data_IF_500988866261
#
_entry.id   IF_500988866261
#
_cell.length_a   1.000
_cell.length_b   1.000
_cell.length_c   1.000
_cell.angle_alpha   90.00
_cell.angle_beta   90.00
_cell.angle_gamma   90.00
#
_symmetry.space_group_name_H-M   'P 1'
#
loop_
_entity.id
_entity.type
_entity.pdbx_description
1 polymer ?
#
# COMPACT_ATOMS: atom_id res chain seq x y z
N UNK A 1 17.70 14.44 -5.88
CA UNK A 1 16.21 14.63 -6.16
C UNK A 1 15.12 13.62 -5.35
N UNK A 2 14.15 13.88 -4.83
CA UNK A 2 13.66 13.06 -4.20
C UNK A 2 12.46 12.83 -5.58
N UNK A 3 12.04 11.37 -5.46
CA UNK A 3 11.06 10.83 -6.69
C UNK A 3 9.57 11.08 -6.06
N UNK A 4 8.47 10.71 -6.88
CA UNK A 4 7.51 10.75 -6.90
C UNK A 4 6.70 9.74 -6.29
N UNK A 5 5.64 9.82 -5.60
CA UNK A 5 4.73 8.71 -4.74
C UNK A 5 3.24 8.99 -6.17
N UNK A 6 2.98 7.54 -6.61
CA UNK A 6 2.03 7.61 -7.35
C UNK A 6 0.96 6.44 -6.97
N UNK A 7 -0.16 6.51 -6.64
CA UNK A 7 -1.02 5.39 -6.53
C UNK A 7 -2.24 5.21 -7.36
N UNK A 8 -2.19 3.92 -7.35
CA UNK A 8 -3.28 3.66 -8.54
C UNK A 8 -4.06 2.28 -7.27
N UNK A 9 -5.61 3.38 -7.45
CA UNK A 9 -6.63 2.13 -6.71
C UNK A 9 -7.66 2.03 -7.49
N UNK A 10 -9.02 0.77 -7.35
CA UNK A 10 -9.62 0.26 -7.93
C UNK A 10 -9.80 -0.74 -7.35
N UNK A 11 -10.69 -1.68 -8.20
CA UNK A 11 -11.35 -2.98 -7.52
C UNK A 11 -10.37 -4.00 -8.62
N UNK A 12 -10.57 -5.24 -8.40
CA UNK A 12 -10.49 -6.09 -9.25
C UNK A 12 -11.17 -6.10 -10.73
N UNK A 13 -9.93 -6.59 -11.35
CA UNK A 13 -10.88 -6.63 -12.85
C UNK A 13 -10.63 -5.43 -13.96
N UNK A 14 -10.28 -4.40 -12.87
CA UNK A 14 -10.27 -2.96 -13.58
C UNK A 14 -9.11 -2.87 -14.76
N UNK A 15 -8.37 -3.78 -14.83
CA UNK A 15 -6.89 -3.42 -15.41
C UNK A 15 -5.76 -2.63 -14.60
N UNK A 16 -6.08 -2.31 -13.86
CA UNK A 16 -4.78 -1.48 -12.79
C UNK A 16 -3.48 -1.71 -12.88
N UNK A 17 -3.62 -3.40 -12.71
CA UNK A 17 -1.99 -3.80 -12.85
C UNK A 17 -1.35 -3.87 -14.05
N UNK A 18 -2.01 -3.58 -14.60
CA UNK A 18 -1.66 -3.37 -16.69
C UNK A 18 -0.96 -2.08 -16.78
N UNK A 19 -2.14 -0.97 -16.27
CA UNK A 19 -2.01 0.17 -16.59
C UNK A 19 -1.15 0.76 -15.49
N UNK A 20 -0.46 0.05 -14.62
CA UNK A 20 0.69 0.13 -13.37
C UNK A 20 2.26 -0.02 -13.97
N UNK A 21 1.87 -1.06 -15.03
CA UNK A 21 3.05 -1.48 -15.62
C UNK A 21 3.51 -0.37 -16.75
N UNK A 22 2.70 -0.64 -17.25
CA UNK A 22 2.38 0.49 -19.09
C UNK A 22 3.31 1.83 -18.25
N UNK A 23 2.43 2.27 -17.23
CA UNK A 23 2.85 3.46 -16.62
C UNK A 23 4.59 3.35 -16.31
N UNK A 24 5.13 2.55 -15.58
CA UNK A 24 6.25 2.29 -15.23
C UNK A 24 7.23 2.45 -16.23
N UNK A 25 6.98 1.93 -17.70
CA UNK A 25 7.51 1.65 -18.69
C UNK A 25 7.57 3.21 -19.43
N UNK A 26 6.45 3.81 -19.06
CA UNK A 26 6.58 5.36 -19.93
C UNK A 26 7.70 6.03 -19.29
N UNK A 27 7.43 5.47 -17.85
CA UNK A 27 8.30 7.17 -17.06
C UNK A 27 10.01 6.69 -17.29
N UNK A 28 10.39 5.59 -17.67
CA UNK A 28 11.45 4.95 -17.60
C UNK A 28 12.04 5.02 -18.72
N UNK A 29 11.30 5.42 -19.65
CA UNK A 29 11.61 5.88 -20.95
C UNK A 29 11.50 7.43 -21.13
N UNK A 30 11.50 7.74 -20.10
CA UNK A 30 11.77 9.64 -20.10
C UNK A 30 12.76 9.66 -18.93
N UNK A 31 13.26 8.46 -18.54
CA UNK A 31 14.75 8.65 -18.15
C UNK A 31 14.55 8.32 -16.44
N UNK A 32 13.16 8.41 -16.13
CA UNK A 32 13.40 8.16 -14.11
C UNK A 32 13.10 6.34 -13.83
N UNK A 33 14.00 6.24 -12.94
CA UNK A 33 13.90 5.22 -12.06
C UNK A 33 12.02 5.02 -11.52
N UNK A 34 12.05 3.69 -11.71
CA UNK A 34 10.37 3.26 -10.87
C UNK A 34 10.99 1.84 -9.87
N UNK A 35 10.27 2.15 -8.79
CA UNK A 35 9.99 0.96 -7.73
C UNK A 35 8.19 1.02 -8.50
N UNK A 36 8.00 -0.24 -8.63
CA UNK A 36 6.62 -0.89 -9.12
C UNK A 36 6.75 -1.84 -7.70
N UNK A 37 5.44 -1.58 -6.87
CA UNK A 37 5.25 -1.90 -5.90
C UNK A 37 3.38 -1.93 -5.51
N UNK A 38 3.05 -2.80 -4.40
CA UNK A 38 1.83 -3.41 -4.39
C UNK A 38 1.32 -3.41 -2.82
N UNK A 39 0.11 -3.29 -2.27
CA UNK A 39 -0.25 -3.47 -1.29
C UNK A 39 -1.49 -4.20 -1.13
N UNK A 40 -1.66 -5.28 -0.03
CA UNK A 40 -0.79 -5.18 1.20
C UNK A 40 0.77 -6.05 0.64
N UNK A 41 1.18 -5.67 1.25
CA UNK A 41 2.66 -6.72 0.24
C UNK A 41 4.41 -5.45 0.23
N UNK A 42 4.48 -5.51 -0.47
CA UNK A 42 6.03 -5.16 -1.06
C UNK A 42 7.01 -5.09 -0.47
N UNK A 43 7.54 -5.21 0.89
CA UNK A 43 8.02 -5.65 1.51
C UNK A 43 8.61 -6.75 2.25
N UNK A 44 9.36 -7.50 2.94
CA UNK A 44 9.32 -8.78 4.13
C UNK A 44 8.26 -8.74 4.74
N UNK A 45 8.41 -7.68 5.75
CA UNK A 45 7.24 -8.08 6.66
C UNK A 45 5.98 -7.66 6.36
N UNK A 46 5.86 -7.02 5.44
CA UNK A 46 4.49 -7.04 4.34
C UNK A 46 4.52 -8.53 3.65
N UNK A 47 5.19 -9.21 2.83
CA UNK A 47 4.55 -10.23 2.24
C UNK A 47 4.35 -10.99 3.34
N UNK A 48 4.76 -11.41 4.49
CA UNK A 48 4.85 -12.34 5.37
C UNK A 48 2.86 -11.45 5.72
N UNK A 49 2.52 -11.13 6.20
CA UNK A 49 1.50 -10.31 6.50
C UNK A 49 0.55 -10.44 5.57
N UNK A 50 0.78 -10.18 4.81
CA UNK A 50 -0.07 -10.50 2.96
C UNK A 50 -0.58 -12.07 2.78
N UNK A 51 0.33 -12.55 3.63
CA UNK A 51 0.17 -14.19 3.43
C UNK A 51 -1.10 -14.73 3.96
N UNK A 52 -1.26 -14.30 5.65
CA UNK A 52 -1.86 -14.23 6.27
C UNK A 52 -3.24 -13.77 6.29
N UNK A 53 -3.54 -12.89 5.76
CA UNK A 53 -4.62 -11.53 4.96
C UNK A 53 -4.96 -12.61 4.08
N UNK A 54 -4.31 -12.96 3.23
CA UNK A 54 -5.06 -13.35 2.11
C UNK A 54 -5.69 -15.29 2.33
N UNK A 55 -4.67 -16.13 3.02
CA UNK A 55 -5.09 -17.23 3.34
C UNK A 55 -6.33 -17.21 4.20
N UNK A 56 -7.28 -15.87 4.83
CA UNK A 56 -7.93 -15.98 5.59
C UNK A 56 -7.86 -15.97 6.66
N UNK A 57 -6.69 -16.74 7.56
CA UNK A 57 -6.46 -17.39 8.94
C UNK A 57 -6.86 -16.11 9.72
N UNK A 58 -6.92 -14.45 9.68
CA UNK A 58 -7.04 -13.34 10.14
C UNK A 58 -8.44 -13.46 10.56
N UNK A 59 -9.17 -13.87 9.78
CA UNK A 59 -10.89 -13.84 9.41
C UNK A 59 -11.79 -14.16 10.98
N UNK A 60 -11.21 -15.58 11.72
CA UNK A 60 -11.86 -15.53 12.58
C UNK A 60 -11.40 -14.39 13.51
N UNK A 61 -10.92 -13.28 13.91
CA UNK A 61 -10.33 -12.20 14.72
C UNK A 61 -11.09 -11.38 14.47
N UNK A 62 -11.58 -11.15 13.33
CA UNK A 62 -12.60 -9.67 13.29
C UNK A 62 -12.17 -8.60 12.04
N UNK A 63 -12.68 -7.81 11.94
CA UNK A 63 -12.15 -6.85 10.62
C UNK A 63 -11.44 -6.18 11.06
N UNK A 64 -11.76 -5.51 12.43
CA UNK A 64 -10.82 -4.87 13.53
C UNK A 64 -9.38 -4.89 13.40
N UNK A 65 -9.21 -6.82 13.51
CA UNK A 65 -7.68 -7.01 13.48
C UNK A 65 -7.40 -7.03 12.27
N UNK A 66 -7.90 -7.45 10.76
CA UNK A 66 -7.21 -7.29 9.73
C UNK A 66 -6.77 -5.60 9.67
N UNK A 67 -7.59 -4.76 9.79
CA UNK A 67 -7.47 -3.44 9.53
C UNK A 67 -6.21 -3.54 10.16
N UNK A 68 -5.90 -3.82 11.75
CA UNK A 68 -4.26 -3.71 11.95
C UNK A 68 -3.58 -4.32 11.51
N UNK A 69 -3.88 -5.30 11.04
CA UNK A 69 -2.59 -6.52 9.73
C UNK A 69 -2.27 -5.32 8.93
N UNK A 70 -3.43 -4.95 7.93
CA UNK A 70 -3.40 -3.94 7.03
C UNK A 70 -2.15 -2.47 7.51
N UNK A 71 -2.46 -2.20 8.21
CA UNK A 71 -1.74 -1.35 9.08
C UNK A 71 -0.37 -1.53 9.39
N UNK A 72 0.08 -2.87 9.59
CA UNK A 72 1.50 -2.88 10.01
C UNK A 72 1.82 -3.11 8.63
N UNK A 73 1.32 -4.03 7.66
CA UNK A 73 1.55 -4.11 6.77
C UNK A 73 2.31 -2.89 5.97
N UNK A 74 1.23 -1.72 6.11
CA UNK A 74 1.67 -1.02 5.33
C UNK A 74 3.19 0.50 6.07
N UNK A 75 2.74 -0.35 7.59
CA UNK A 75 4.11 0.78 8.35
C UNK A 75 5.49 0.04 7.62
N UNK A 76 5.62 -1.24 7.63
CA UNK A 76 6.70 -2.06 6.71
C UNK A 76 7.25 -1.22 5.14
N UNK A 77 6.26 -1.32 4.47
CA UNK A 77 6.06 -1.52 3.21
C UNK A 77 6.95 0.43 2.97
N UNK A 78 5.95 1.03 3.68
CA UNK A 78 6.48 2.94 3.95
C UNK A 78 7.95 2.92 4.41
N UNK A 79 8.41 2.19 5.35
CA UNK A 79 9.91 1.88 5.68
C UNK A 79 11.18 1.47 5.18
N UNK A 80 10.19 0.46 4.43
CA UNK A 80 11.45 -0.47 3.50
C UNK A 80 11.48 -0.68 2.48
N UNK A 81 10.33 0.03 1.76
CA UNK A 81 10.44 0.14 0.14
C UNK A 81 10.11 1.42 -0.22
N UNK A 82 8.80 2.07 0.42
CA UNK A 82 8.49 3.38 -0.05
C UNK A 82 9.56 4.69 0.13
N UNK A 83 9.69 4.52 1.53
CA UNK A 83 10.62 6.01 1.62
C UNK A 83 12.06 5.61 1.00
N UNK A 84 12.60 4.75 1.04
CA UNK A 84 13.91 4.45 1.02
C UNK A 84 14.16 4.68 -0.72
N UNK A 85 13.11 4.32 -1.53
CA UNK A 85 12.94 4.14 -3.04
C UNK A 85 13.12 6.32 -3.01
N UNK A 86 11.68 6.93 -2.52
CA UNK A 86 11.85 8.15 -3.16
C UNK A 86 13.09 8.87 -3.08
N UNK A 87 13.80 8.29 -1.42
CA UNK A 87 14.65 9.11 -1.32
C UNK A 87 16.24 8.91 -2.05
N UNK A 88 16.19 8.10 -2.52
CA UNK A 88 17.50 7.27 -3.48
C UNK A 88 17.00 7.96 -5.11
N UNK A 89 15.66 8.93 -5.02
CA UNK A 89 15.43 9.38 -6.38
C UNK A 89 14.25 8.26 -7.15
N UNK A 90 14.01 7.45 -7.18
CA UNK A 90 13.76 6.69 -7.82
C UNK A 90 11.62 6.83 -7.67
N UNK A 91 11.19 6.81 -8.26
CA UNK A 91 9.48 7.03 -8.81
C UNK A 91 8.93 5.73 -7.43
N UNK A 92 7.79 6.02 -6.81
CA UNK A 92 7.33 4.99 -6.80
C UNK A 92 5.51 4.59 -6.99
N UNK A 93 5.33 3.72 -7.77
CA UNK A 93 3.68 3.43 -8.31
C UNK A 93 3.37 2.48 -7.20
N UNK A 94 2.47 2.70 -6.90
CA UNK A 94 1.73 1.49 -5.85
C UNK A 94 0.84 1.02 -6.26
N UNK A 95 -0.07 0.09 -6.26
CA UNK A 95 -1.06 -0.46 -6.60
C UNK A 95 -1.93 -0.88 -5.32
N UNK A 96 -3.03 -0.27 -4.79
CA UNK A 96 -3.46 0.09 -3.73
C UNK A 96 -2.96 0.82 -2.49
N UNK A 97 -3.38 1.58 -1.46
CA UNK A 97 -3.17 2.20 -0.89
C UNK A 97 -3.69 2.86 -0.48
N UNK A 98 -3.93 3.64 0.96
CA UNK A 98 -4.98 4.22 1.98
C UNK A 98 -6.19 3.82 1.09
N UNK A 99 -6.88 4.28 0.48
CA UNK A 99 -8.38 4.44 -0.13
C UNK A 99 -9.02 3.16 -0.06
N UNK A 100 -8.14 2.30 -0.58
CA UNK A 100 -8.31 0.44 -1.07
C UNK A 100 -8.55 0.45 1.02
N UNK A 101 -7.97 0.37 1.64
CA UNK A 101 -7.81 0.15 2.76
C UNK A 101 -9.67 0.63 3.78
N UNK A 102 -9.62 2.21 3.10
CA UNK A 102 -10.87 2.73 4.06
C UNK A 102 -11.78 1.99 3.16
N UNK A 103 -11.75 1.82 1.96
CA UNK A 103 -12.96 1.14 1.41
C UNK A 103 -13.36 -0.35 1.79
N UNK A 104 -12.83 -0.90 1.85
CA UNK A 104 -12.60 -2.53 2.04
C UNK A 104 -12.60 -3.23 3.40
N UNK A 105 -11.63 -2.09 4.70
CA UNK A 105 -11.72 -2.63 6.01
C UNK A 105 -12.97 -1.62 6.85
N UNK A 106 -12.85 -0.56 6.07
CA UNK A 106 -13.80 0.33 6.78
C UNK A 106 -15.53 0.36 6.68
N UNK A 107 -15.74 0.33 4.93
CA UNK A 107 -16.90 -0.02 5.05
C UNK A 107 -17.63 -1.28 4.45
N UNK A 108 -17.02 -2.03 4.18
CA UNK A 108 -17.49 -3.13 3.77
C UNK A 108 -17.09 -4.24 5.24
N UNK A 109 -15.68 -3.83 5.87
CA UNK A 109 -15.68 -4.77 6.90
C UNK A 109 -16.33 -4.65 8.28
N UNK A 110 -16.72 -3.07 8.05
CA UNK A 110 -17.37 -2.80 9.46
C UNK A 110 -16.50 -2.18 10.41
N UNK A 111 -15.11 -1.42 9.91
CA UNK A 111 -14.35 -1.11 11.13
C UNK A 111 -14.83 0.02 11.14
N UNK A 112 -14.14 0.58 12.47
CA UNK A 112 -14.31 1.97 13.39
C UNK A 112 -13.72 2.88 12.39
N UNK A 113 -14.32 3.81 11.82
CA UNK A 113 -13.30 5.06 10.76
C UNK A 113 -12.52 5.79 11.49
N UNK A 114 -12.74 5.60 12.82
CA UNK A 114 -11.75 6.19 13.75
C UNK A 114 -10.44 5.63 14.28
N UNK A 115 -10.76 4.14 14.07
CA UNK A 115 -9.36 3.08 14.07
C UNK A 115 -8.81 3.22 13.07
N UNK A 116 -9.26 3.37 11.72
CA UNK A 116 -8.78 3.25 10.33
C UNK A 116 -8.06 4.68 10.27
N UNK A 117 -8.19 5.70 10.63
CA UNK A 117 -7.60 7.00 10.77
C UNK A 117 -6.50 7.10 11.40
N UNK A 118 -6.51 6.66 12.80
CA UNK A 118 -5.60 6.72 13.51
C UNK A 118 -4.36 5.78 12.94
N UNK A 119 -4.69 4.61 12.20
CA UNK A 119 -4.11 3.77 12.48
C UNK A 119 -2.79 4.28 10.61
N UNK A 120 -3.65 5.22 10.19
CA UNK A 120 -3.18 5.78 8.84
C UNK A 120 -2.15 6.52 9.36
N UNK A 121 -2.30 7.75 10.32
CA UNK A 121 -1.77 8.68 10.85
C UNK A 121 -0.27 8.38 11.38
N UNK A 122 -0.40 6.98 12.09
CA UNK A 122 0.44 6.06 12.35
C UNK A 122 1.58 5.53 11.67
N UNK A 123 1.03 5.27 10.72
CA UNK A 123 1.74 4.47 9.57
C UNK A 123 2.29 5.21 8.23
N UNK A 124 1.37 6.14 8.17
CA UNK A 124 1.62 7.51 6.77
C UNK A 124 1.84 8.81 7.10
N UNK A 125 1.12 9.46 8.38
CA UNK A 125 1.44 10.82 8.33
C UNK A 125 2.86 11.15 8.94
N UNK A 126 3.19 10.16 10.07
CA UNK A 126 4.42 10.51 10.84
C UNK A 126 5.69 10.04 9.80
N UNK A 127 5.40 9.49 8.88
CA UNK A 127 6.90 9.19 7.96
C UNK A 127 6.81 10.44 7.04
N UNK A 128 5.97 11.15 6.39
CA UNK A 128 6.08 12.09 5.89
C UNK A 128 6.00 11.51 4.09
N UNK A 129 5.45 10.46 4.10
CA UNK A 129 5.27 9.91 2.81
C UNK A 129 4.51 10.54 1.78
N UNK A 130 3.36 11.20 1.69
CA UNK A 130 2.66 11.89 0.81
C UNK A 130 2.38 13.56 0.82
#
# INVERSE_FOLDING_TARGET
>A
MRGKFITLEGGEGTGKSTQAAMLALRLEALGHHVQLTREPGGSPGAEIIRHVLLSGAAKPLGADVEAMLFAAARDDHVQCTILPSLKSGKWVICDRFVDSTRVYQGILGQVDQRLIRSLERVAIDRKSVV
#
